data_IF_203396377511
#
_entry.id   IF_203396377511
#
_cell.length_a   1.000
_cell.length_b   1.000
_cell.length_c   1.000
_cell.angle_alpha   90.00
_cell.angle_beta   90.00
_cell.angle_gamma   90.00
#
_symmetry.space_group_name_H-M   'P 1'
#
loop_
_entity.id
_entity.type
_entity.pdbx_description
1 polymer ?
#
# COMPACT_ATOMS: atom_id res chain seq x y z
N UNK A 1 30.93 -11.50 -9.99
CA UNK A 1 31.57 -11.89 -9.13
C UNK A 1 31.92 -12.84 -8.61
N UNK A 2 32.27 -14.07 -8.77
CA UNK A 2 32.38 -15.19 -8.05
C UNK A 2 32.95 -15.40 -6.67
N UNK A 3 32.29 -15.86 -5.46
CA UNK A 3 32.57 -15.73 -4.17
C UNK A 3 34.06 -16.58 -4.23
N UNK A 4 35.02 -16.28 -3.66
CA UNK A 4 36.02 -17.02 -3.69
C UNK A 4 36.82 -17.73 -2.70
N UNK A 5 37.43 -18.68 -2.62
CA UNK A 5 38.13 -19.32 -1.31
C UNK A 5 38.75 -18.41 -0.54
N UNK A 6 39.32 -17.49 -0.82
CA UNK A 6 40.09 -15.97 0.20
C UNK A 6 38.97 -15.30 0.76
N UNK A 7 37.90 -15.40 0.40
CA UNK A 7 36.73 -14.42 0.92
C UNK A 7 35.79 -15.47 2.32
N UNK A 8 36.26 -16.49 2.44
CA UNK A 8 35.38 -17.21 3.15
C UNK A 8 36.31 -18.07 3.94
N UNK A 9 37.65 -17.83 4.43
CA UNK A 9 38.77 -18.57 4.98
C UNK A 9 38.24 -18.61 6.31
N UNK A 10 37.39 -17.57 7.39
CA UNK A 10 36.67 -17.68 8.62
C UNK A 10 36.06 -18.68 8.95
N UNK A 11 35.28 -19.33 7.89
CA UNK A 11 33.88 -20.23 7.71
C UNK A 11 34.46 -21.27 7.12
N UNK A 12 35.88 -21.61 7.36
CA UNK A 12 36.81 -22.90 6.67
C UNK A 12 37.04 -23.13 8.31
N UNK A 13 36.92 -22.98 9.45
CA UNK A 13 38.18 -23.41 10.54
C UNK A 13 36.88 -24.55 11.47
N UNK A 14 37.32 -25.61 11.30
CA UNK A 14 36.11 -26.87 12.37
C UNK A 14 36.91 -26.50 13.23
N UNK A 15 35.77 -25.82 13.90
CA UNK A 15 35.46 -25.21 15.58
C UNK A 15 34.20 -23.96 15.59
N UNK A 16 33.79 -23.62 14.43
CA UNK A 16 33.26 -22.49 14.16
C UNK A 16 31.03 -23.02 14.65
N UNK A 17 31.34 -23.43 15.40
CA UNK A 17 29.75 -24.46 15.33
C UNK A 17 28.62 -23.98 15.53
N UNK A 18 28.30 -22.76 15.25
CA UNK A 18 27.33 -22.42 14.39
C UNK A 18 27.69 -20.70 14.37
N UNK A 19 27.22 -20.53 13.49
CA UNK A 19 27.41 -19.32 12.18
C UNK A 19 25.75 -18.91 12.74
N UNK A 20 25.47 -17.84 13.57
CA UNK A 20 24.40 -17.48 14.15
C UNK A 20 23.78 -16.08 13.34
N UNK A 21 22.48 -16.19 13.00
CA UNK A 21 22.30 -14.59 12.45
C UNK A 21 22.23 -14.56 11.23
N UNK A 22 21.98 -15.41 10.39
CA UNK A 22 21.59 -15.39 8.76
C UNK A 22 19.92 -16.07 8.73
N UNK A 23 19.44 -16.72 9.81
CA UNK A 23 18.07 -16.98 9.71
C UNK A 23 17.44 -16.09 10.89
N UNK A 24 17.07 -14.93 9.92
CA UNK A 24 15.67 -14.11 10.89
C UNK A 24 14.44 -14.31 9.96
N UNK A 25 13.60 -14.17 11.13
CA UNK A 25 11.79 -14.23 10.39
C UNK A 25 12.19 -12.82 9.08
N UNK A 26 11.18 -12.94 8.71
CA UNK A 26 10.98 -12.19 7.33
C UNK A 26 9.82 -11.17 7.83
N UNK A 27 9.13 -9.94 7.24
CA UNK A 27 8.30 -9.37 7.06
C UNK A 27 7.81 -9.77 6.21
N UNK A 28 7.10 -10.80 5.70
CA UNK A 28 6.59 -11.56 4.57
C UNK A 28 5.12 -11.29 4.00
N UNK A 29 5.01 -11.12 3.05
CA UNK A 29 4.10 -10.75 2.42
C UNK A 29 2.96 -9.12 2.80
N UNK A 30 3.77 -8.56 3.51
CA UNK A 30 2.82 -7.16 3.79
C UNK A 30 2.35 -6.52 2.66
N UNK A 31 2.59 -6.09 1.69
CA UNK A 31 2.03 -5.30 0.64
C UNK A 31 0.65 -6.57 0.01
N UNK A 32 0.43 -7.65 0.15
CA UNK A 32 -0.69 -7.84 -0.05
C UNK A 32 -1.76 -7.69 1.14
N UNK A 33 -1.70 -6.86 2.06
CA UNK A 33 -2.64 -6.33 3.01
C UNK A 33 -2.83 -4.71 2.17
N UNK A 34 -2.18 -4.24 1.05
CA UNK A 34 -2.48 -2.86 0.48
C UNK A 34 -3.10 -2.92 -0.84
N UNK A 35 -2.46 -3.92 -1.53
CA UNK A 35 -2.51 -4.47 -3.05
C UNK A 35 -3.30 -5.56 -3.21
N UNK A 36 -4.08 -5.70 -4.35
CA UNK A 36 -4.45 -6.84 -4.92
C UNK A 36 -3.50 -7.22 -6.14
N UNK A 37 -3.87 -8.74 -6.23
CA UNK A 37 -2.25 -9.55 -6.99
C UNK A 37 -3.53 -10.23 -8.48
N UNK A 38 -2.92 -9.39 -9.61
CA UNK A 38 -3.41 -10.01 -10.81
C UNK A 38 -2.37 -10.58 -11.65
N UNK A 39 -2.65 -11.26 -13.11
CA UNK A 39 -1.41 -12.25 -13.54
C UNK A 39 -1.81 -11.09 -15.27
N UNK A 40 -0.31 -10.67 -15.42
CA UNK A 40 -0.43 -10.42 -16.86
C UNK A 40 0.35 -11.10 -17.67
N UNK A 41 0.58 -11.03 -19.13
CA UNK A 41 1.21 -11.92 -19.80
C UNK A 41 1.76 -10.51 -20.88
N UNK A 42 1.64 -9.54 -20.49
CA UNK A 42 1.19 -8.30 -21.51
C UNK A 42 2.85 -7.75 -20.87
N UNK A 43 2.90 -6.64 -21.51
CA UNK A 43 4.58 -5.77 -21.48
C UNK A 43 4.21 -4.41 -20.25
N UNK A 44 3.15 -4.08 -20.44
CA UNK A 44 2.26 -2.92 -19.42
C UNK A 44 0.80 -3.38 -19.65
N UNK A 45 0.04 -3.02 -18.54
CA UNK A 45 -1.52 -2.52 -18.09
C UNK A 45 -1.83 -0.80 -18.85
N UNK A 46 -2.98 -1.29 -18.87
CA UNK A 46 -3.63 0.07 -18.55
C UNK A 46 -5.10 0.11 -18.38
N UNK A 47 -5.16 0.81 -17.77
CA UNK A 47 -6.55 1.26 -17.16
C UNK A 47 -6.75 2.60 -17.60
N UNK A 48 -8.36 2.49 -17.83
CA UNK A 48 -8.81 3.96 -18.20
C UNK A 48 -10.07 4.09 -17.53
N UNK A 49 -10.21 5.18 -16.95
CA UNK A 49 -11.00 5.87 -15.81
C UNK A 49 -12.28 5.88 -17.27
N UNK A 50 -13.77 5.78 -17.38
CA UNK A 50 -14.92 6.37 -17.70
C UNK A 50 -15.75 7.44 -16.84
N UNK A 51 -16.31 8.67 -17.23
CA UNK A 51 -16.92 9.04 -17.48
C UNK A 51 -18.52 8.13 -16.44
N UNK A 52 -19.11 8.33 -15.63
CA UNK A 52 -20.46 8.09 -15.71
C UNK A 52 -21.47 8.54 -16.39
N UNK A 53 -22.61 8.68 -16.41
CA UNK A 53 -23.92 9.79 -16.34
C UNK A 53 -23.82 10.60 -15.37
N UNK A 54 -24.83 11.66 -15.55
CA UNK A 54 -24.94 13.04 -15.09
C UNK A 54 -26.38 12.45 -14.06
N UNK A 55 -26.82 13.53 -13.15
CA UNK A 55 -28.32 13.38 -12.79
C UNK A 55 -29.34 13.09 -13.35
N UNK A 56 -29.89 12.18 -13.50
CA UNK A 56 -31.50 12.34 -14.70
C UNK A 56 -32.23 13.40 -14.55
N UNK A 57 -32.71 14.08 -15.39
CA UNK A 57 -32.88 15.32 -15.13
C UNK A 57 -34.65 15.28 -15.31
N UNK A 58 -35.72 15.88 -14.85
CA UNK A 58 -37.23 15.91 -14.53
C UNK A 58 -37.28 15.95 -16.16
N UNK A 59 -38.07 15.08 -16.41
CA UNK A 59 -38.71 15.11 -17.59
C UNK A 59 -39.72 15.67 -17.87
N UNK A 60 -40.17 17.01 -18.78
CA UNK A 60 -41.55 17.65 -19.01
C UNK A 60 -42.73 16.48 -19.87
N UNK A 61 -43.49 16.58 -19.52
CA UNK A 61 -45.17 16.42 -20.65
C UNK A 61 -44.41 16.68 -22.22
N UNK A 62 -44.52 15.32 -22.82
CA UNK A 62 -44.47 15.78 -24.46
C UNK A 62 -42.95 16.28 -24.98
N UNK A 63 -42.17 16.36 -23.89
CA UNK A 63 -40.79 16.06 -24.13
C UNK A 63 -39.85 14.97 -24.40
N UNK A 64 -38.58 15.40 -25.30
CA UNK A 64 -37.69 13.62 -25.51
C UNK A 64 -37.24 13.24 -24.27
N UNK A 65 -36.68 11.74 -24.49
CA UNK A 65 -35.74 11.84 -23.44
C UNK A 65 -34.24 12.27 -23.75
N UNK A 66 -33.71 12.73 -22.49
CA UNK A 66 -32.24 13.57 -22.83
C UNK A 66 -31.25 12.07 -22.65
N UNK A 67 -30.44 12.22 -23.73
CA UNK A 67 -29.16 11.31 -23.97
C UNK A 67 -28.04 12.14 -23.33
N UNK A 68 -27.07 11.30 -22.65
CA UNK A 68 -25.77 11.55 -21.90
C UNK A 68 -24.75 10.42 -22.43
N UNK A 69 -23.99 10.73 -22.27
CA UNK A 69 -22.49 10.46 -23.06
C UNK A 69 -21.35 10.11 -22.17
N UNK A 70 -20.94 8.89 -21.42
CA UNK A 70 -19.63 8.56 -20.98
C UNK A 70 -18.83 8.77 -21.96
N UNK A 71 -17.32 9.82 -21.19
CA UNK A 71 -16.19 9.48 -21.96
C UNK A 71 -14.89 9.30 -20.58
N UNK A 72 -13.83 9.03 -21.55
CA UNK A 72 -12.51 7.98 -20.73
C UNK A 72 -12.19 9.37 -20.54
N UNK A 73 -11.87 9.54 -19.19
CA UNK A 73 -11.34 10.76 -18.62
C UNK A 73 -9.87 10.93 -18.10
N UNK A 74 -9.20 9.22 -17.30
CA UNK A 74 -8.20 9.53 -16.71
C UNK A 74 -7.39 7.64 -17.25
N UNK A 75 -6.29 7.67 -17.89
CA UNK A 75 -5.38 6.74 -17.90
C UNK A 75 -4.41 6.20 -16.77
N UNK A 76 -4.44 5.45 -16.07
CA UNK A 76 -2.85 4.87 -15.73
C UNK A 76 -2.60 3.36 -16.28
N UNK A 77 -0.97 3.51 -16.30
CA UNK A 77 -0.27 2.77 -17.02
C UNK A 77 0.96 2.04 -16.14
N UNK A 78 0.58 0.36 -16.16
CA UNK A 78 1.28 -0.30 -15.28
C UNK A 78 2.24 -0.75 -16.12
N UNK A 79 3.96 -0.45 -15.95
CA UNK A 79 4.97 -1.18 -16.72
C UNK A 79 5.50 -1.95 -15.76
N UNK A 80 5.70 -3.61 -16.58
CA UNK A 80 6.08 -4.95 -15.83
C UNK A 80 7.73 -4.69 -15.48
N UNK A 81 8.06 -4.61 -14.47
CA UNK A 81 9.73 -4.56 -14.35
C UNK A 81 10.34 -5.89 -13.79
N UNK A 82 11.33 -6.35 -14.49
CA UNK A 82 12.31 -7.78 -14.52
C UNK A 82 12.87 -7.66 -13.50
N UNK A 83 12.88 -8.41 -11.97
CA UNK A 83 13.72 -8.03 -10.91
C UNK A 83 14.49 -9.57 -10.59
N UNK A 84 15.97 -9.07 -11.17
CA UNK A 84 16.88 -10.40 -10.87
C UNK A 84 18.07 -10.32 -9.93
N UNK A 85 18.52 -11.59 -9.13
CA UNK A 85 19.51 -11.77 -8.67
C UNK A 85 19.96 -12.93 -9.08
N UNK A 86 20.92 -13.02 -8.68
CA UNK A 86 21.55 -14.54 -8.97
C UNK A 86 22.89 -14.53 -8.41
N UNK A 87 23.88 -15.74 -7.43
CA UNK A 87 25.20 -16.25 -7.19
C UNK A 87 25.50 -17.20 -7.98
N UNK A 88 27.29 -17.34 -7.99
CA UNK A 88 28.00 -18.26 -8.59
C UNK A 88 28.70 -18.98 -7.68
N UNK A 89 28.99 -19.86 -7.68
CA UNK A 89 29.61 -20.94 -6.61
C UNK A 89 31.16 -21.32 -7.97
N UNK A 90 32.51 -21.73 -7.38
CA UNK A 90 33.38 -22.12 -8.02
C UNK A 90 33.60 -23.67 -8.07
N UNK A 91 34.19 -24.36 -8.46
CA UNK A 91 34.19 -25.70 -8.62
C UNK A 91 34.94 -26.24 -7.60
N UNK A 92 36.24 -25.32 -7.37
CA UNK A 92 36.97 -25.15 -6.03
C UNK A 92 36.07 -25.83 -4.70
N UNK A 93 35.21 -24.58 -4.44
CA UNK A 93 34.28 -24.42 -3.38
C UNK A 93 33.76 -25.75 -3.24
N UNK A 94 33.12 -26.30 -4.04
CA UNK A 94 32.04 -27.74 -4.06
C UNK A 94 32.79 -28.72 -3.84
N UNK A 95 33.98 -28.92 -4.63
CA UNK A 95 34.83 -30.18 -3.94
C UNK A 95 35.57 -30.33 -2.96
N UNK A 96 35.58 -28.93 -2.37
CA UNK A 96 36.16 -29.21 -0.72
C UNK A 96 34.86 -29.42 0.55
N UNK A 97 34.02 -29.96 -0.11
CA UNK A 97 32.64 -30.64 0.73
C UNK A 97 31.70 -29.53 1.59
N UNK A 98 31.85 -28.09 0.98
CA UNK A 98 30.88 -27.01 1.25
C UNK A 98 29.37 -27.09 0.05
N UNK A 99 29.49 -28.19 -0.73
CA UNK A 99 27.93 -28.18 -1.03
C UNK A 99 26.68 -28.25 -0.51
N UNK A 100 26.64 -28.83 0.70
CA UNK A 100 25.49 -28.56 1.30
C UNK A 100 25.24 -27.50 1.96
N UNK A 101 25.95 -27.24 2.66
CA UNK A 101 25.51 -25.69 3.85
C UNK A 101 25.42 -24.31 3.16
N UNK A 102 26.78 -24.09 2.45
CA UNK A 102 26.76 -23.05 1.49
C UNK A 102 25.57 -22.68 0.50
N UNK A 103 25.39 -23.75 -0.66
CA UNK A 103 24.49 -23.61 -1.19
C UNK A 103 22.94 -23.33 -0.87
N UNK A 104 22.62 -24.41 -0.01
CA UNK A 104 21.51 -24.10 0.68
C UNK A 104 20.90 -22.69 1.33
N UNK A 105 21.98 -21.88 1.82
CA UNK A 105 22.23 -20.98 2.67
C UNK A 105 22.39 -19.51 1.62
N UNK A 106 22.79 -19.48 0.86
CA UNK A 106 23.05 -18.67 -0.22
C UNK A 106 21.58 -18.47 -1.01
N UNK A 107 21.13 -20.13 -1.17
CA UNK A 107 19.82 -20.08 -1.84
C UNK A 107 18.59 -19.07 -0.98
N UNK A 108 18.82 -19.47 0.29
CA UNK A 108 17.82 -18.84 1.69
C UNK A 108 17.96 -17.20 1.19
N UNK A 109 19.75 -17.15 1.69
CA UNK A 109 19.65 -15.18 1.32
C UNK A 109 19.17 -14.78 0.09
N UNK A 110 19.34 -15.54 -0.91
CA UNK A 110 19.18 -14.84 -2.17
C UNK A 110 17.53 -14.73 -2.31
N UNK A 111 16.77 -15.91 -1.78
CA UNK A 111 15.25 -15.68 -1.67
C UNK A 111 14.97 -14.86 -0.57
N UNK A 112 14.80 -14.55 0.63
CA UNK A 112 15.20 -13.63 1.63
C UNK A 112 15.40 -11.94 0.62
N UNK A 113 16.36 -11.70 -0.06
CA UNK A 113 16.78 -10.49 -0.78
C UNK A 113 15.73 -10.64 -1.62
N UNK A 114 14.99 -11.25 -2.77
CA UNK A 114 14.34 -11.01 -3.45
C UNK A 114 12.63 -10.75 -3.15
N UNK A 115 12.49 -11.68 -1.66
CA UNK A 115 11.23 -11.21 -0.95
C UNK A 115 11.37 -9.41 -0.31
N UNK A 116 12.24 -8.91 -0.17
CA UNK A 116 12.35 -8.00 0.91
C UNK A 116 12.48 -7.07 -0.72
N UNK A 117 13.13 -7.46 -1.68
CA UNK A 117 12.65 -6.15 -3.01
C UNK A 117 11.42 -6.20 -3.37
N UNK A 118 10.52 -6.69 -3.26
CA UNK A 118 8.86 -6.99 -3.54
C UNK A 118 8.80 -6.07 -2.41
N UNK A 119 8.94 -6.33 -1.60
CA UNK A 119 8.30 -5.36 -0.39
C UNK A 119 8.51 -3.98 -0.57
N UNK A 120 9.73 -3.18 -0.57
CA UNK A 120 10.41 -2.23 -0.73
C UNK A 120 9.72 -1.67 -2.08
N UNK A 121 9.70 -2.59 -3.22
CA UNK A 121 9.25 -1.85 -4.51
C UNK A 121 7.34 -1.63 -4.22
N UNK A 122 6.85 -2.61 -3.45
CA UNK A 122 5.69 -2.46 -2.97
C UNK A 122 5.00 -0.84 -2.40
N UNK A 123 5.74 -0.63 -1.20
CA UNK A 123 5.63 -0.03 0.01
C UNK A 123 6.08 1.63 -0.53
N UNK A 124 7.15 1.84 -1.72
CA UNK A 124 7.71 2.63 -2.39
C UNK A 124 6.39 3.37 -3.11
N UNK A 125 5.36 3.07 -3.43
CA UNK A 125 4.03 3.77 -4.29
C UNK A 125 3.87 4.35 -2.93
N UNK A 126 3.47 3.86 -2.01
CA UNK A 126 3.15 4.74 -0.89
C UNK A 126 3.98 5.99 -0.18
N UNK A 127 5.32 5.60 -0.22
CA UNK A 127 6.27 6.34 0.61
C UNK A 127 5.85 7.52 -0.43
N UNK A 128 5.97 7.35 -1.90
CA UNK A 128 5.83 8.64 -2.82
C UNK A 128 4.33 9.28 -2.80
N UNK A 129 3.34 8.88 -2.21
CA UNK A 129 1.97 8.98 -2.64
C UNK A 129 1.60 10.39 -2.47
N UNK A 130 2.18 11.28 -1.45
CA UNK A 130 2.37 12.88 -1.51
C UNK A 130 3.24 13.72 -2.47
N UNK A 131 4.18 13.20 -3.18
CA UNK A 131 5.18 13.75 -3.78
C UNK A 131 4.93 12.95 -5.41
N UNK A 132 6.04 11.58 -5.70
CA UNK A 132 6.64 11.27 -6.60
C UNK A 132 5.47 9.74 -7.94
N UNK A 133 4.58 9.44 -6.37
CA UNK A 133 3.65 8.53 -6.71
C UNK A 133 2.17 8.84 -7.76
N UNK A 134 2.37 8.88 -9.10
CA UNK A 134 0.98 9.81 -9.73
C UNK A 134 0.64 8.76 -9.87
N UNK A 135 -0.89 10.02 -9.76
CA UNK A 135 -2.57 8.67 -9.88
C UNK A 135 -2.66 8.72 -11.79
N UNK A 136 -3.48 8.46 -12.72
CA UNK A 136 -4.23 8.66 -13.86
C UNK A 136 -4.07 10.16 -14.27
N UNK A 137 -4.59 11.24 -13.50
CA UNK A 137 -4.60 12.20 -13.54
C UNK A 137 -3.53 12.93 -13.88
N UNK A 138 -2.11 12.67 -13.75
CA UNK A 138 -1.25 13.36 -13.22
C UNK A 138 -0.81 14.17 -12.18
N UNK A 139 -1.98 13.82 -11.17
CA UNK A 139 -1.50 14.55 -9.66
C UNK A 139 -0.60 13.25 -9.13
N UNK A 140 -0.07 14.13 -8.02
CA UNK A 140 0.00 12.74 -6.74
C UNK A 140 -0.82 11.90 -6.14
N UNK A 141 -1.17 11.26 -6.06
CA UNK A 141 -1.71 10.02 -5.92
C UNK A 141 -2.40 10.33 -4.03
N UNK A 142 -1.65 11.38 -3.02
CA UNK A 142 -2.49 11.79 -2.17
C UNK A 142 -2.26 13.48 -2.35
N UNK A 143 -3.18 14.02 -2.51
CA UNK A 143 -3.03 15.29 -2.81
C UNK A 143 -4.88 16.09 -2.66
N UNK A 144 -5.04 17.51 -2.16
CA UNK A 144 -6.27 18.92 -2.52
C UNK A 144 -6.71 18.55 -3.60
N UNK A 145 -6.29 18.46 -4.89
CA UNK A 145 -6.13 19.03 -6.38
C UNK A 145 -6.23 17.78 -7.34
N UNK A 146 -6.73 16.21 -6.60
CA UNK A 146 -7.46 15.67 -8.40
C UNK A 146 -8.48 16.32 -9.35
N UNK A 147 -8.01 16.76 -10.57
CA UNK A 147 -9.07 17.32 -11.35
C UNK A 147 -10.17 16.66 -11.50
N UNK A 148 -11.67 16.53 -11.59
CA UNK A 148 -12.56 16.29 -12.35
C UNK A 148 -13.18 16.58 -13.55
N UNK A 149 -14.04 15.96 -14.18
CA UNK A 149 -14.04 16.37 -15.81
C UNK A 149 -15.19 17.67 -15.68
N UNK A 150 -16.21 17.57 -14.89
CA UNK A 150 -17.13 18.82 -14.82
C UNK A 150 -17.35 19.28 -13.13
N UNK A 151 -17.22 18.44 -12.26
CA UNK A 151 -16.78 18.83 -11.13
C UNK A 151 -16.12 19.78 -10.37
N UNK A 152 -16.06 20.21 -8.87
CA UNK A 152 -14.93 20.66 -8.29
C UNK A 152 -13.41 19.46 -8.30
N UNK A 153 -12.43 19.93 -7.72
CA UNK A 153 -11.75 18.86 -7.80
C UNK A 153 -11.71 18.41 -6.08
N UNK A 154 -11.61 17.10 -6.54
CA UNK A 154 -11.70 16.47 -5.67
C UNK A 154 -10.24 16.46 -4.48
N UNK A 155 -10.20 16.15 -3.37
CA UNK A 155 -9.62 15.79 -2.11
C UNK A 155 -9.37 14.44 -1.77
N UNK A 156 -8.13 13.95 -1.18
CA UNK A 156 -8.08 12.79 -0.43
C UNK A 156 -7.01 12.53 0.72
N UNK A 157 -6.62 13.82 1.03
CA UNK A 157 -5.66 14.49 2.20
C UNK A 157 -6.76 15.38 3.25
N UNK A 158 -6.26 15.19 4.29
CA UNK A 158 -6.72 16.23 5.44
C UNK A 158 -6.86 17.82 4.66
N UNK A 159 -7.51 18.89 4.68
CA UNK A 159 -7.05 20.19 4.40
C UNK A 159 -5.63 20.35 5.31
N UNK A 160 -5.89 20.16 6.07
CA UNK A 160 -4.53 20.79 7.12
C UNK A 160 -4.06 19.03 7.34
N UNK A 161 -2.47 19.09 7.29
CA UNK A 161 -1.88 18.02 7.55
C UNK A 161 -2.06 17.95 9.13
N UNK A 162 -2.63 16.31 9.47
CA UNK A 162 -2.39 15.84 11.08
C UNK A 162 -2.44 14.79 11.38
N UNK A 163 -1.31 14.35 12.36
CA UNK A 163 -1.00 13.13 12.81
C UNK A 163 -2.34 12.18 12.99
N UNK A 164 -1.89 11.02 13.32
CA UNK A 164 -2.98 10.08 13.49
C UNK A 164 -3.77 10.06 14.70
N UNK A 165 -4.96 10.63 14.78
CA UNK A 165 -5.42 10.59 15.65
C UNK A 165 -6.95 10.54 15.70
N UNK A 166 -7.85 10.16 17.12
CA UNK A 166 -9.04 9.86 16.76
C UNK A 166 -9.77 11.27 15.87
N UNK A 167 -9.73 12.52 15.72
CA UNK A 167 -9.93 13.17 14.79
C UNK A 167 -9.58 13.53 13.75
N UNK A 168 -8.28 13.15 13.61
CA UNK A 168 -7.88 13.06 12.07
C UNK A 168 -8.45 11.87 11.35
N UNK A 169 -8.64 10.82 12.26
CA UNK A 169 -9.65 9.57 11.49
C UNK A 169 -10.77 9.85 11.31
N UNK A 170 -11.33 10.30 11.93
CA UNK A 170 -12.75 10.96 11.79
C UNK A 170 -13.24 11.41 11.22
N UNK A 171 -12.41 13.08 10.75
CA UNK A 171 -12.51 13.57 9.45
C UNK A 171 -12.37 12.81 8.34
N UNK A 172 -11.34 12.16 8.26
CA UNK A 172 -10.75 11.72 7.10
C UNK A 172 -11.67 10.56 6.57
N UNK A 173 -12.55 9.77 7.73
CA UNK A 173 -13.45 8.62 7.33
C UNK A 173 -15.16 10.02 6.64
N UNK A 174 -14.97 10.64 7.42
CA UNK A 174 -16.23 11.47 6.59
C UNK A 174 -15.98 12.24 5.30
N UNK A 175 -14.45 12.87 4.84
CA UNK A 175 -14.13 12.83 3.86
C UNK A 175 -14.24 11.80 2.76
N UNK A 176 -14.09 10.87 3.17
CA UNK A 176 -14.12 9.21 2.54
C UNK A 176 -16.13 9.15 1.88
N UNK A 177 -16.80 9.21 3.09
CA UNK A 177 -18.11 9.12 2.95
C UNK A 177 -18.73 10.93 2.15
N UNK A 178 -17.94 11.63 2.00
CA UNK A 178 -18.20 12.53 1.17
C UNK A 178 -17.86 12.63 -0.30
N UNK A 179 -17.18 11.42 -1.14
CA UNK A 179 -16.81 11.63 -2.08
C UNK A 179 -17.71 11.53 -3.21
N UNK A 180 -17.52 12.08 -4.38
CA UNK A 180 -18.78 12.23 -5.72
C UNK A 180 -17.68 11.88 -6.30
N UNK A 181 -18.42 11.45 -7.78
CA UNK A 181 -17.98 10.63 -9.09
C UNK A 181 -17.55 11.84 -9.82
N UNK A 182 -17.00 11.78 -10.74
CA UNK A 182 -16.50 12.88 -11.82
C UNK A 182 -17.58 14.01 -12.31
N UNK A 183 -18.99 13.51 -11.94
CA UNK A 183 -20.07 14.02 -12.33
C UNK A 183 -20.74 14.33 -11.41
N UNK A 184 -20.19 14.61 -10.00
CA UNK A 184 -20.50 14.97 -8.58
C UNK A 184 -21.99 14.49 -8.54
N UNK A 185 -21.63 12.93 -8.49
CA UNK A 185 -22.82 12.40 -7.86
C UNK A 185 -22.27 11.78 -6.37
N UNK A 186 -22.92 11.62 -5.70
CA UNK A 186 -22.26 10.70 -4.53
C UNK A 186 -22.13 9.61 -4.84
N UNK A 187 -20.80 8.72 -4.08
CA UNK A 187 -20.64 7.42 -4.36
C UNK A 187 -20.58 7.04 -2.93
N UNK A 188 -21.23 5.75 -3.18
CA UNK A 188 -20.93 4.77 -1.41
C UNK A 188 -19.58 4.40 -1.16
N UNK A 189 -18.67 4.93 -0.95
CA UNK A 189 -17.47 4.31 -0.67
C UNK A 189 -17.59 4.83 0.71
N UNK A 190 -16.51 3.59 1.88
CA UNK A 190 -16.15 3.64 3.04
C UNK A 190 -14.53 3.05 3.12
N UNK A 191 -13.85 3.35 4.05
CA UNK A 191 -12.81 3.18 5.22
C UNK A 191 -13.17 1.55 5.29
N UNK A 192 -12.18 0.74 5.06
CA UNK A 192 -12.30 -0.61 5.16
C UNK A 192 -10.96 -0.96 5.89
N UNK A 193 -9.74 -0.58 5.84
CA UNK A 193 -8.49 -1.05 6.41
C UNK A 193 -7.58 0.36 6.80
N UNK A 194 -6.71 0.49 7.39
CA UNK A 194 -5.97 1.43 8.34
C UNK A 194 -4.60 0.81 7.57
N UNK A 195 -4.14 1.52 7.53
CA UNK A 195 -2.34 1.20 6.37
C UNK A 195 -1.26 1.98 7.17
N UNK A 196 -0.72 1.32 8.45
CA UNK A 196 0.53 2.74 8.88
C UNK A 196 1.93 1.97 9.01
N UNK A 197 2.50 2.92 9.20
CA UNK A 197 3.79 2.55 9.64
C UNK A 197 4.58 2.05 11.05
N UNK A 198 5.20 1.27 11.66
CA UNK A 198 5.28 0.26 12.52
C UNK A 198 5.36 1.42 14.21
N UNK A 199 5.85 2.91 13.35
CA UNK A 199 5.45 3.90 14.87
C UNK A 199 4.38 3.99 15.48
N UNK A 200 3.31 4.23 14.58
CA UNK A 200 1.98 4.41 14.49
C UNK A 200 1.50 3.13 15.49
N UNK A 201 1.50 2.01 15.35
CA UNK A 201 0.60 0.59 16.24
C UNK A 201 0.12 0.70 17.16
N UNK A 202 0.67 1.41 17.78
CA UNK A 202 0.33 1.56 19.60
C UNK A 202 -0.71 2.49 19.89
N UNK A 203 -0.59 4.01 18.15
CA UNK A 203 -2.01 5.03 18.26
C UNK A 203 -3.05 3.89 17.84
N UNK A 204 -3.15 3.21 16.74
CA UNK A 204 -3.60 2.47 16.21
C UNK A 204 -4.69 2.22 16.64
N UNK A 205 -3.63 1.01 17.61
CA UNK A 205 -4.19 0.05 18.50
C UNK A 205 -5.06 0.43 19.38
N UNK A 206 -4.86 1.79 20.30
CA UNK A 206 -6.00 2.66 21.10
C UNK A 206 -7.19 3.50 20.87
N UNK A 207 -6.97 3.46 19.16
CA UNK A 207 -8.08 4.47 18.71
C UNK A 207 -8.65 3.13 18.16
N UNK A 208 -8.62 1.88 17.40
CA UNK A 208 -9.36 1.32 16.73
C UNK A 208 -9.79 0.03 17.59
N UNK A 209 -8.98 -0.43 18.98
CA UNK A 209 -9.87 -1.19 20.17
C UNK A 209 -10.33 -1.02 21.64
N UNK A 210 -10.04 0.44 21.61
CA UNK A 210 -10.68 1.02 23.03
C UNK A 210 -12.03 0.94 23.78
N UNK A 211 -12.40 0.65 24.41
CA UNK A 211 -13.51 0.59 24.64
C UNK A 211 -14.33 2.14 24.71
N UNK A 212 -13.47 2.74 25.61
CA UNK A 212 -13.83 4.42 25.69
C UNK A 212 -13.06 4.90 24.56
N UNK A 213 -13.14 6.40 24.94
CA UNK A 213 -12.54 7.69 24.13
C UNK A 213 -10.82 7.35 25.38
N UNK A 214 -9.62 7.37 24.48
CA UNK A 214 -8.34 7.42 25.05
C UNK A 214 -7.92 8.55 25.35
N UNK A 215 -7.38 9.04 26.82
CA UNK A 215 -6.55 10.03 26.48
C UNK A 215 -7.63 11.40 27.74
N UNK A 216 -9.17 10.82 27.80
CA UNK A 216 -9.95 11.74 28.09
C UNK A 216 -10.39 11.47 29.76
N UNK A 217 -10.52 12.33 30.58
CA UNK A 217 -11.50 11.64 31.50
C UNK A 217 -12.69 11.59 31.80
N UNK A 218 -13.41 11.82 30.80
CA UNK A 218 -14.71 11.86 29.99
C UNK A 218 -15.12 10.06 29.66
N UNK A 219 -16.12 9.38 30.25
CA UNK A 219 -16.44 7.92 30.02
C UNK A 219 -16.81 8.37 28.46
N UNK A 220 -16.45 8.74 27.62
CA UNK A 220 -17.23 8.69 26.33
C UNK A 220 -17.18 7.79 25.40
N UNK A 221 -17.91 6.53 25.07
CA UNK A 221 -18.01 5.77 24.07
C UNK A 221 -17.11 5.97 22.86
N UNK A 222 -15.76 5.24 22.30
CA UNK A 222 -15.67 5.23 20.87
C UNK A 222 -16.08 5.07 20.01
N UNK A 223 -16.28 5.76 19.27
CA UNK A 223 -17.25 6.16 18.11
C UNK A 223 -16.60 5.27 17.27
N UNK A 224 -15.62 5.09 16.82
CA UNK A 224 -14.82 4.62 15.41
C UNK A 224 -15.49 3.04 15.93
N UNK A 225 -15.01 2.48 17.41
CA UNK A 225 -14.83 0.85 17.21
C UNK A 225 -16.84 0.53 17.59
N UNK A 226 -17.22 1.55 17.87
CA UNK A 226 -18.97 1.26 18.37
C UNK A 226 -19.57 1.16 16.83
N UNK A 227 -19.14 1.67 15.79
CA UNK A 227 -20.17 2.04 15.16
C UNK A 227 -19.27 1.34 13.63
N UNK A 228 -18.67 0.67 14.20
CA UNK A 228 -17.58 -0.41 13.44
C UNK A 228 -16.55 0.03 12.25
N UNK A 229 -16.28 1.24 12.60
CA UNK A 229 -15.97 1.48 11.39
C UNK A 229 -14.23 0.88 11.17
N UNK A 230 -13.95 0.97 9.97
CA UNK A 230 -12.98 0.44 9.70
C UNK A 230 -12.94 -1.00 10.19
N UNK A 231 -13.60 -1.93 9.41
CA UNK A 231 -14.06 -3.54 9.66
C UNK A 231 -12.88 -3.89 9.95
N UNK A 232 -11.58 -3.81 8.67
CA UNK A 232 -10.58 -4.95 8.26
C UNK A 232 -9.03 -4.71 9.66
N UNK A 233 -9.99 -3.51 10.62
CA UNK A 233 -8.65 -2.98 11.13
C UNK A 233 -7.69 -2.26 11.03
N UNK A 234 -6.39 -2.26 11.09
CA UNK A 234 -5.15 -1.88 11.32
C UNK A 234 -4.44 -3.08 10.68
N UNK A 235 -3.30 -2.60 9.40
CA UNK A 235 -2.59 -3.35 9.08
C UNK A 235 -0.94 -2.75 9.41
N UNK A 236 0.27 -3.05 9.83
CA UNK A 236 1.30 -2.38 9.67
C UNK A 236 2.47 -2.85 9.02
N UNK A 237 2.95 -1.74 8.44
CA UNK A 237 4.19 -2.16 7.09
C UNK A 237 5.17 -1.48 7.52
N UNK A 238 6.23 -2.24 7.84
CA UNK A 238 7.47 -2.52 8.35
C UNK A 238 8.38 -1.82 7.19
N UNK A 239 8.18 -1.63 6.03
CA UNK A 239 8.66 -0.33 4.49
C UNK A 239 8.13 0.78 4.49
N UNK A 240 7.44 1.48 5.54
CA UNK A 240 6.73 2.86 5.44
C UNK A 240 7.82 2.95 6.17
N UNK A 241 8.32 4.48 5.22
CA UNK A 241 9.60 4.95 5.62
C UNK A 241 9.47 6.19 6.45
N UNK A 242 8.33 7.01 6.09
CA UNK A 242 7.53 8.10 6.99
C UNK A 242 6.47 7.57 8.03
N UNK A 243 7.54 8.48 9.47
CA UNK A 243 7.27 7.56 10.51
C UNK A 243 5.45 8.28 11.04
N UNK A 244 5.29 8.87 10.36
CA UNK A 244 3.48 9.72 11.00
C UNK A 244 2.65 9.60 9.74
N UNK A 245 3.05 9.57 8.54
CA UNK A 245 2.34 8.71 7.46
C UNK A 245 0.98 7.70 7.71
N UNK A 246 -0.14 8.05 7.68
CA UNK A 246 -1.12 6.54 8.09
C UNK A 246 -2.15 6.68 6.68
N UNK A 247 -2.79 5.58 6.37
CA UNK A 247 -3.60 5.53 5.08
C UNK A 247 -4.90 4.59 5.04
N UNK A 248 -5.76 5.00 4.38
CA UNK A 248 -7.46 4.21 4.55
C UNK A 248 -7.24 3.44 3.46
N UNK A 249 -7.55 2.69 3.07
CA UNK A 249 -8.07 1.37 1.84
C UNK A 249 -9.60 1.83 2.14
N UNK A 250 -9.93 2.03 1.04
CA UNK A 250 -11.50 1.77 0.81
C UNK A 250 -11.81 0.49 0.06
N UNK A 251 -13.26 0.83 0.06
CA UNK A 251 -14.04 -0.27 -0.66
C UNK A 251 -14.45 -0.06 -2.02
N UNK A 252 -13.73 1.33 -2.39
CA UNK A 252 -13.81 1.33 -4.34
C UNK A 252 -12.74 0.72 -5.17
N UNK A 253 -13.37 0.11 -5.82
CA UNK A 253 -12.49 -1.01 -7.07
C UNK A 253 -11.54 -0.29 -7.79
#
# INVERSE_FOLDING_TARGET
MAISRNQLVKELEPGLNALFGMEYNNYENEHAEIYDTETSDRAFEEEVMLSGFGEAPVKTEGAGVSFDNAQEVFTARYTHETIALAFSLTEEAVEDNLYDRLSARYTKALARSMATTKQIKAAAILNGAFTTSLGGDGVALCATTHPTLEGANLSNTLATAADLSETSLEQSLIDIAAFTDERGLKIAVQGIKLIIPKELQFIADRILKSTLRVGTADNDINAIKNMGMIPQGYSVNHYLADPDAFFIKTDAP
#
